data_IF_331866490147
#
_entry.id   IF_331866490147
#
_cell.length_a   1.000
_cell.length_b   1.000
_cell.length_c   1.000
_cell.angle_alpha   90.00
_cell.angle_beta   90.00
_cell.angle_gamma   90.00
#
_symmetry.space_group_name_H-M   'P 1'
#
loop_
_entity.id
_entity.type
_entity.pdbx_description
1 polymer ?
#
# COMPACT_ATOMS: atom_id res chain seq x y z
N UNK A 1 -1.05 -11.75 -31.57
CA UNK A 1 -0.19 -10.64 -30.63
C UNK A 1 -0.18 -10.80 -29.26
N UNK A 2 0.62 -11.63 -28.84
CA UNK A 2 0.74 -12.50 -27.43
C UNK A 2 1.20 -11.29 -26.71
N UNK A 3 0.39 -11.03 -25.33
CA UNK A 3 1.13 -10.10 -24.29
C UNK A 3 1.85 -11.18 -23.64
N UNK A 4 3.21 -11.45 -23.38
CA UNK A 4 4.20 -12.10 -22.30
C UNK A 4 3.72 -12.08 -21.13
N UNK A 5 3.26 -13.07 -20.38
CA UNK A 5 2.87 -13.40 -19.63
C UNK A 5 4.09 -12.90 -17.90
N UNK A 6 3.74 -11.76 -17.70
CA UNK A 6 4.49 -11.18 -16.77
C UNK A 6 4.46 -11.98 -15.25
N UNK A 7 5.96 -12.72 -14.99
CA UNK A 7 5.53 -13.49 -13.52
C UNK A 7 4.29 -12.95 -12.55
N UNK A 8 4.22 -13.25 -12.32
CA UNK A 8 3.13 -13.80 -11.10
C UNK A 8 3.49 -12.92 -9.73
N UNK A 9 3.92 -11.74 -9.82
CA UNK A 9 4.40 -10.79 -8.53
C UNK A 9 3.84 -11.59 -7.21
N UNK A 10 4.56 -12.13 -6.44
CA UNK A 10 3.97 -12.38 -5.09
C UNK A 10 4.01 -11.17 -3.87
N UNK A 11 2.87 -10.34 -4.26
CA UNK A 11 2.86 -9.17 -4.04
C UNK A 11 1.37 -9.11 -3.52
N UNK A 12 0.92 -10.04 -4.62
CA UNK A 12 -0.71 -10.42 -4.13
C UNK A 12 -1.15 -11.68 -3.27
N UNK A 13 -0.16 -12.28 -2.05
CA UNK A 13 -0.56 -12.91 -1.14
C UNK A 13 -2.00 -12.37 -0.16
N UNK A 14 -3.05 -12.71 -0.93
CA UNK A 14 -4.36 -12.59 0.54
C UNK A 14 -4.16 -13.43 1.38
N UNK A 15 -4.47 -13.09 2.55
CA UNK A 15 -4.36 -13.57 3.49
C UNK A 15 -5.20 -12.41 4.34
N UNK A 16 -6.59 -13.15 4.65
CA UNK A 16 -7.99 -12.52 5.12
C UNK A 16 -7.27 -13.00 6.49
N UNK A 17 -8.28 -12.32 7.57
CA UNK A 17 -8.05 -12.67 9.09
C UNK A 17 -7.83 -13.82 9.72
N UNK A 18 -6.52 -13.56 10.53
CA UNK A 18 -6.59 -14.08 11.80
C UNK A 18 -6.23 -13.88 13.00
N UNK A 19 -6.34 -14.12 14.15
CA UNK A 19 -6.03 -13.12 15.68
C UNK A 19 -4.24 -13.62 16.18
N UNK A 20 -3.88 -11.93 16.50
CA UNK A 20 -3.05 -12.39 16.83
C UNK A 20 -2.38 -13.30 17.72
N UNK A 21 -1.17 -13.48 17.81
CA UNK A 21 -0.60 -13.81 18.96
C UNK A 21 0.28 -13.18 19.58
N UNK A 22 0.30 -13.26 21.18
CA UNK A 22 1.28 -12.53 22.13
C UNK A 22 2.51 -12.18 21.61
N UNK A 23 3.12 -10.69 22.33
CA UNK A 23 4.13 -10.63 22.39
C UNK A 23 5.20 -11.37 23.48
N UNK A 24 6.13 -12.05 22.55
CA UNK A 24 7.27 -12.94 23.51
C UNK A 24 8.37 -11.47 23.52
N UNK A 25 8.71 -11.58 25.05
CA UNK A 25 10.10 -10.50 25.08
C UNK A 25 11.29 -11.35 25.01
N UNK A 26 11.93 -10.82 24.05
CA UNK A 26 13.59 -11.20 23.53
C UNK A 26 14.48 -10.68 24.32
N UNK A 27 15.00 -11.04 25.53
CA UNK A 27 16.56 -10.75 26.16
C UNK A 27 17.66 -10.97 25.21
N UNK A 28 18.68 -10.32 25.89
CA UNK A 28 19.76 -10.39 25.06
C UNK A 28 20.94 -9.18 24.24
N UNK A 29 21.77 -8.79 24.35
CA UNK A 29 22.47 -8.39 25.14
C UNK A 29 24.45 -7.87 24.81
N UNK A 30 25.21 -7.35 25.81
CA UNK A 30 26.20 -7.41 25.24
C UNK A 30 26.70 -6.34 24.63
N UNK A 31 27.20 -5.01 25.61
CA UNK A 31 28.23 -4.20 25.09
C UNK A 31 29.43 -4.43 24.32
N UNK A 32 29.75 -3.60 23.28
CA UNK A 32 31.30 -4.30 21.94
C UNK A 32 31.36 -2.54 21.80
N UNK A 33 32.30 -1.70 22.51
CA UNK A 33 33.05 -0.48 21.52
C UNK A 33 33.96 -0.54 20.64
N UNK A 34 33.56 -0.14 19.29
CA UNK A 34 34.69 0.25 18.24
C UNK A 34 34.25 2.20 17.83
N UNK A 35 35.41 2.35 17.15
CA UNK A 35 35.52 4.00 17.14
C UNK A 35 34.61 4.31 15.92
N UNK A 36 33.85 5.13 15.57
CA UNK A 36 32.61 5.36 14.61
C UNK A 36 33.53 6.76 13.77
N UNK A 37 34.07 6.91 13.31
CA UNK A 37 35.11 7.95 12.43
C UNK A 37 34.63 7.74 10.88
N UNK A 38 34.57 6.44 10.25
CA UNK A 38 34.47 6.39 8.57
C UNK A 38 32.83 5.89 8.47
N UNK A 39 32.13 6.63 8.23
CA UNK A 39 30.91 6.07 7.26
C UNK A 39 29.72 5.15 8.15
N UNK A 40 28.87 5.36 8.73
CA UNK A 40 28.20 4.76 9.72
C UNK A 40 27.39 4.01 8.42
N UNK A 41 27.40 2.42 9.01
CA UNK A 41 26.63 1.56 8.42
C UNK A 41 24.96 1.94 8.36
N UNK A 42 24.51 1.74 7.51
CA UNK A 42 23.43 1.47 7.70
C UNK A 42 22.20 0.24 8.43
N UNK A 43 21.44 0.35 9.44
CA UNK A 43 21.16 -0.42 10.00
C UNK A 43 20.68 -1.60 9.70
N UNK A 44 20.12 -2.78 9.78
CA UNK A 44 20.20 -3.73 9.16
C UNK A 44 18.09 -3.55 9.13
N UNK A 45 17.70 -2.98 9.57
CA UNK A 45 16.65 -2.50 9.58
C UNK A 45 16.14 -1.81 8.44
N UNK A 46 16.85 -0.91 8.41
CA UNK A 46 16.74 0.22 6.77
C UNK A 46 16.91 -0.34 5.60
N UNK A 47 18.15 -0.87 5.84
CA UNK A 47 18.01 -1.81 4.46
C UNK A 47 16.54 -2.80 4.11
N UNK A 48 16.32 -3.28 5.16
CA UNK A 48 14.89 -4.17 4.94
C UNK A 48 13.72 -2.78 4.48
N UNK A 49 13.68 -1.96 5.26
CA UNK A 49 12.86 -0.91 4.71
C UNK A 49 12.96 0.04 3.04
N UNK A 50 14.26 -0.23 3.24
CA UNK A 50 14.41 0.03 1.74
C UNK A 50 13.76 -0.69 0.38
N UNK A 51 14.27 -2.10 0.46
CA UNK A 51 13.70 -3.39 0.24
C UNK A 51 12.57 -3.41 -0.04
N UNK A 52 11.20 -2.57 1.06
CA UNK A 52 10.12 -3.18 0.55
C UNK A 52 9.64 -2.01 -0.03
N UNK A 53 10.71 -0.99 -0.05
CA UNK A 53 10.35 0.75 -0.60
C UNK A 53 10.42 0.67 -2.29
N UNK A 54 11.39 -0.09 -2.47
CA UNK A 54 11.83 -0.36 -3.95
C UNK A 54 10.89 -1.74 -4.59
N UNK A 55 10.18 -2.53 -3.60
CA UNK A 55 9.40 -3.70 -4.29
C UNK A 55 10.52 -4.64 -4.46
N UNK A 56 11.49 -5.11 -4.15
CA UNK A 56 12.69 -6.20 -4.19
C UNK A 56 12.05 -7.10 -3.93
N UNK A 57 11.76 -6.94 -2.05
CA UNK A 57 11.36 -8.25 -1.19
C UNK A 57 9.71 -7.77 -0.80
N UNK A 58 8.74 -8.56 -0.89
CA UNK A 58 7.49 -8.89 -0.10
C UNK A 58 7.15 -8.48 1.10
N UNK A 59 6.61 -7.42 1.47
CA UNK A 59 6.56 -7.44 2.75
C UNK A 59 5.57 -8.34 3.78
N UNK A 60 6.26 -8.05 5.16
CA UNK A 60 5.38 -9.36 6.22
C UNK A 60 4.24 -8.81 6.28
N UNK A 61 3.44 -9.85 6.81
CA UNK A 61 1.73 -9.30 7.63
C UNK A 61 2.31 -8.24 8.41
N UNK A 62 2.85 -8.05 9.34
CA UNK A 62 2.68 -6.71 10.28
C UNK A 62 3.78 -5.20 9.57
N UNK A 63 4.61 -5.82 8.20
CA UNK A 63 4.51 -4.57 7.64
C UNK A 63 3.27 -3.90 6.76
N UNK A 64 2.44 -4.97 6.52
CA UNK A 64 0.99 -4.71 5.77
C UNK A 64 0.49 -4.01 6.34
N UNK A 65 -0.20 -4.53 7.54
CA UNK A 65 -0.82 -3.68 8.86
C UNK A 65 -0.19 -2.50 9.11
N UNK A 66 1.54 -1.71 9.21
CA UNK A 66 1.47 -0.62 9.05
C UNK A 66 1.40 0.04 7.90
N UNK A 67 1.73 -0.40 6.72
CA UNK A 67 1.33 0.32 5.67
C UNK A 67 -0.29 0.69 5.35
N UNK A 68 -1.00 -0.11 6.01
CA UNK A 68 -2.88 0.03 6.12
C UNK A 68 -2.70 1.21 6.64
N UNK A 69 -2.49 1.37 8.07
CA UNK A 69 -2.77 1.97 9.32
C UNK A 69 -2.06 3.47 8.86
N UNK A 70 -0.98 3.02 7.74
CA UNK A 70 -0.38 4.71 7.42
C UNK A 70 -1.08 5.21 5.94
N UNK A 71 -1.73 4.21 4.92
CA UNK A 71 -2.81 4.47 4.06
C UNK A 71 -4.01 5.10 4.56
N UNK A 72 -4.72 4.42 5.56
CA UNK A 72 -6.10 4.93 6.08
C UNK A 72 -5.68 6.55 7.05
N UNK A 73 -4.84 6.63 7.55
CA UNK A 73 -4.65 8.22 8.52
C UNK A 73 -4.26 9.09 7.29
N UNK A 74 -3.26 9.07 6.33
CA UNK A 74 -3.11 9.82 4.95
C UNK A 74 -4.99 9.89 3.96
N UNK A 75 -5.57 8.81 3.92
CA UNK A 75 -6.64 8.93 3.38
C UNK A 75 -7.73 9.90 4.43
N UNK A 76 -8.13 9.08 5.59
CA UNK A 76 -8.89 10.07 6.53
C UNK A 76 -8.20 11.73 6.55
N UNK A 77 -7.36 12.01 6.50
CA UNK A 77 -6.54 13.52 6.39
C UNK A 77 -7.19 14.07 4.94
N UNK A 78 -7.63 13.38 4.28
CA UNK A 78 -7.19 13.76 2.66
C UNK A 78 -9.18 14.48 2.53
N UNK A 79 -9.63 13.44 3.48
CA UNK A 79 -11.53 13.54 3.91
C UNK A 79 -11.45 14.47 4.19
N UNK A 80 -11.00 14.91 5.22
CA UNK A 80 -11.36 16.04 6.33
C UNK A 80 -10.93 17.18 5.44
N UNK A 81 -10.18 17.06 4.71
CA UNK A 81 -10.00 18.57 3.70
C UNK A 81 -10.40 18.42 2.42
N UNK A 82 -11.69 17.43 2.30
CA UNK A 82 -12.44 17.05 0.88
C UNK A 82 -11.44 17.10 -0.21
N UNK A 83 -10.22 16.69 -0.14
CA UNK A 83 -9.76 16.25 -1.07
C UNK A 83 -9.61 14.98 -1.72
N UNK A 84 -10.32 15.08 -3.17
CA UNK A 84 -10.76 13.61 -3.54
C UNK A 84 -9.27 13.02 -4.61
N UNK A 85 -8.49 13.90 -5.40
CA UNK A 85 -7.60 13.35 -5.91
C UNK A 85 -6.48 14.52 -5.76
N UNK A 86 -5.39 13.30 -4.57
CA UNK A 86 -4.58 13.95 -4.21
C UNK A 86 -2.91 14.01 -5.31
N UNK A 87 -3.36 13.42 -7.01
CA UNK A 87 -2.62 13.04 -7.67
C UNK A 87 -2.47 14.40 -8.34
N UNK A 88 -3.56 15.05 -9.08
CA UNK A 88 -3.92 16.73 -9.14
C UNK A 88 -3.71 17.38 -8.64
N UNK A 89 -3.78 17.19 -7.21
CA UNK A 89 -3.91 18.61 -6.49
C UNK A 89 -2.84 18.20 -5.18
N UNK A 90 -1.90 17.64 -5.58
CA UNK A 90 -0.71 17.32 -4.95
C UNK A 90 0.11 18.37 -3.88
N UNK A 91 0.33 19.52 -4.32
CA UNK A 91 0.36 21.06 -3.75
C UNK A 91 -0.85 21.15 -2.71
N UNK A 92 -2.23 20.91 -2.91
CA UNK A 92 -2.98 20.79 -1.77
C UNK A 92 -2.73 19.97 -0.72
N UNK A 93 -2.78 18.86 -1.44
CA UNK A 93 -2.64 17.28 -0.35
C UNK A 93 -1.22 17.48 0.54
N UNK A 94 -0.11 17.66 -0.13
CA UNK A 94 1.29 18.41 0.64
C UNK A 94 1.36 19.36 1.27
N UNK A 95 0.24 20.25 1.24
CA UNK A 95 0.31 21.45 2.42
C UNK A 95 -0.85 20.96 3.67
N UNK A 96 -1.75 20.13 3.51
CA UNK A 96 -2.92 19.92 4.56
C UNK A 96 -2.19 18.26 4.71
N UNK A 97 -2.08 17.45 4.62
CA UNK A 97 -1.85 15.89 4.97
C UNK A 97 -0.02 15.67 4.31
N UNK A 98 0.87 16.54 4.33
CA UNK A 98 2.33 16.37 4.57
C UNK A 98 2.64 15.19 4.84
N UNK A 99 2.38 15.58 6.37
CA UNK A 99 2.97 14.43 7.56
C UNK A 99 2.38 13.06 7.34
N UNK A 100 1.19 12.60 6.90
CA UNK A 100 0.53 11.26 6.67
C UNK A 100 1.31 10.63 5.43
N UNK A 101 1.28 11.86 3.98
CA UNK A 101 2.13 11.52 3.25
C UNK A 101 3.27 10.70 3.20
N UNK A 102 4.29 11.37 3.81
CA UNK A 102 5.33 11.31 4.56
C UNK A 102 5.34 9.50 4.94
N UNK A 103 4.62 9.61 5.95
CA UNK A 103 3.98 8.14 6.95
C UNK A 103 3.66 7.16 6.03
N UNK A 104 2.90 7.81 4.97
CA UNK A 104 2.33 6.52 3.89
C UNK A 104 4.08 5.63 3.18
N UNK A 105 4.40 7.02 2.72
CA UNK A 105 5.23 6.77 1.45
C UNK A 105 6.65 5.39 2.37
N UNK A 106 7.13 5.96 4.05
CA UNK A 106 8.16 5.58 4.40
C UNK A 106 7.67 4.31 4.66
N UNK A 107 6.33 3.90 4.42
CA UNK A 107 6.01 2.74 5.59
C UNK A 107 5.40 1.72 4.40
N UNK A 108 5.01 1.63 3.24
CA UNK A 108 4.42 1.42 1.91
C UNK A 108 5.40 1.28 1.28
N UNK A 109 5.70 0.13 0.10
CA UNK A 109 6.11 0.22 -0.74
C UNK A 109 6.00 0.75 -1.90
N UNK A 110 6.48 1.97 -2.68
CA UNK A 110 6.22 2.68 -3.39
C UNK A 110 5.13 2.08 -4.51
N UNK A 111 5.28 1.20 -5.18
CA UNK A 111 4.10 0.69 -5.99
C UNK A 111 2.91 0.66 -5.60
N UNK A 112 3.03 0.43 -4.54
CA UNK A 112 1.41 0.11 -3.67
C UNK A 112 1.01 1.63 -3.58
N UNK A 113 1.88 2.72 -2.91
CA UNK A 113 1.14 4.17 -2.69
C UNK A 113 0.67 4.70 -3.98
N UNK A 114 1.12 4.43 -5.27
CA UNK A 114 1.07 4.92 -6.44
C UNK A 114 0.04 3.87 -6.86
N UNK A 115 -0.29 2.87 -6.42
CA UNK A 115 -1.81 2.10 -6.58
C UNK A 115 -3.02 2.46 -5.76
N UNK A 116 -2.82 2.57 -4.94
CA UNK A 116 -3.55 3.28 -3.85
C UNK A 116 -4.22 4.61 -4.11
N UNK A 117 -3.38 5.10 -4.71
CA UNK A 117 -3.61 6.51 -4.30
C UNK A 117 -4.35 6.92 -6.24
N UNK A 118 -4.41 5.77 -6.94
CA UNK A 118 -5.20 5.61 -8.50
C UNK A 118 -6.70 5.27 -7.84
N UNK A 119 -6.21 4.28 -7.34
CA UNK A 119 -7.61 3.30 -6.96
C UNK A 119 -8.38 3.76 -6.23
N UNK A 120 -8.54 4.78 -5.41
CA UNK A 120 -9.56 5.66 -4.40
C UNK A 120 -10.02 6.35 -5.75
N UNK A 121 -9.21 7.45 -6.83
CA UNK A 121 -10.03 7.97 -7.85
C UNK A 121 -10.93 7.04 -8.47
N UNK A 122 -10.43 5.98 -9.04
CA UNK A 122 -11.34 5.00 -9.69
C UNK A 122 -12.23 4.37 -9.40
N UNK A 123 -12.12 3.97 -8.03
CA UNK A 123 -13.36 3.38 -7.42
C UNK A 123 -14.38 4.76 -7.23
N UNK A 124 -13.99 6.33 -6.65
CA UNK A 124 -15.17 7.05 -6.60
C UNK A 124 -15.66 7.28 -8.07
N UNK A 125 -15.11 7.22 -9.06
CA UNK A 125 -15.92 7.76 -10.75
C UNK A 125 -16.17 6.27 -10.91
N UNK A 126 -16.24 4.91 -10.38
CA UNK A 126 -16.86 3.75 -10.89
C UNK A 126 -18.43 3.59 -10.32
N UNK A 127 -18.05 4.19 -8.98
CA UNK A 127 -19.56 3.98 -8.06
C UNK A 127 -20.52 5.82 -8.47
N UNK A 128 -19.93 6.98 -8.81
CA UNK A 128 -20.26 7.42 -9.98
C UNK A 128 -21.40 7.04 -11.02
N UNK A 129 -20.60 6.42 -11.52
CA UNK A 129 -20.71 5.39 -13.10
C UNK A 129 -22.26 4.42 -13.06
N UNK A 130 -21.96 3.38 -11.39
CA UNK A 130 -22.71 2.81 -11.52
C UNK A 130 -23.98 3.36 -10.96
N UNK A 131 -24.10 4.58 -10.38
CA UNK A 131 -25.00 5.05 -9.80
C UNK A 131 -26.07 5.91 -10.83
N UNK A 132 -25.07 6.54 -11.70
CA UNK A 132 -25.60 6.87 -12.89
C UNK A 132 -26.45 5.95 -14.32
N UNK A 133 -26.03 4.65 -13.97
CA UNK A 133 -26.40 3.46 -14.64
C UNK A 133 -27.74 3.10 -14.27
N UNK A 134 -27.92 2.83 -13.01
CA UNK A 134 -28.63 2.22 -12.02
C UNK A 134 -30.19 3.62 -11.93
N UNK A 135 -29.71 4.71 -12.56
CA UNK A 135 -30.66 5.50 -12.27
C UNK A 135 -30.95 6.16 -13.53
N UNK A 136 -30.90 4.84 -14.97
CA UNK A 136 -31.11 5.06 -16.19
C UNK A 136 -31.86 3.95 -16.58
N UNK A 137 -32.02 2.78 -15.10
CA UNK A 137 -32.71 1.67 -14.95
C UNK A 137 -32.17 0.56 -15.51
N UNK A 138 -30.61 0.65 -15.55
CA UNK A 138 -29.40 -0.49 -16.24
C UNK A 138 -29.83 -1.76 -15.27
N UNK A 139 -30.15 -2.78 -15.48
CA UNK A 139 -29.66 -4.12 -14.68
C UNK A 139 -28.51 -4.16 -14.78
N UNK A 140 -27.57 -4.71 -13.31
CA UNK A 140 -26.37 -4.92 -13.42
C UNK A 140 -26.78 -6.57 -13.44
N UNK A 141 -25.98 -6.91 -14.40
CA UNK A 141 -25.59 -8.45 -15.20
C UNK A 141 -24.18 -9.23 -14.13
N UNK A 142 -24.73 -10.12 -13.51
CA UNK A 142 -24.16 -11.47 -12.84
C UNK A 142 -23.23 -11.81 -13.68
N UNK A 143 -21.86 -11.37 -14.30
CA UNK A 143 -20.84 -12.72 -14.56
C UNK A 143 -20.20 -13.18 -14.38
N UNK A 144 -20.42 -14.70 -14.33
CA UNK A 144 -19.98 -15.66 -14.04
C UNK A 144 -19.25 -15.88 -15.49
N UNK A 145 -17.76 -15.74 -14.84
CA UNK A 145 -16.40 -16.18 -16.11
C UNK A 145 -16.08 -17.17 -15.72
N UNK A 146 -16.54 -18.33 -16.40
CA UNK A 146 -15.85 -19.95 -16.91
C UNK A 146 -14.76 -19.79 -17.20
N UNK A 147 -13.63 -19.46 -16.60
CA UNK A 147 -12.15 -19.62 -17.40
C UNK A 147 -12.04 -20.92 -17.55
N UNK A 148 -12.37 -21.49 -18.54
CA UNK A 148 -11.76 -22.78 -19.25
C UNK A 148 -10.33 -22.52 -19.12
N UNK A 149 -9.37 -23.32 -18.22
CA UNK A 149 -8.01 -23.63 -18.73
C UNK A 149 -7.41 -24.15 -19.83
N UNK A 150 -6.83 -23.18 -20.71
CA UNK A 150 -6.10 -23.93 -22.14
C UNK A 150 -4.78 -24.07 -21.81
N UNK A 151 -4.83 -25.49 -21.42
CA UNK A 151 -3.63 -26.27 -21.54
C UNK A 151 -2.46 -25.99 -22.27
#
# INVERSE_FOLDING_TARGET
MGYPATSRSKIFDNDDDDPLPPPTRHTHATMGLLPTWLGGTPSPSDDRAQSIRSGTVAPTRSERQRCWEARDAYFSCLDAHNIVDALKDNKAAGKACGAQSAQFEQNCATQWVTYFKKWRVQELQKKVRLKELEAQGAVKMDVNAQFTERR
#
